data_IF_090113632684
#
_entry.id   IF_090113632684
#
_cell.length_a   1.000
_cell.length_b   1.000
_cell.length_c   1.000
_cell.angle_alpha   90.00
_cell.angle_beta   90.00
_cell.angle_gamma   90.00
#
_symmetry.space_group_name_H-M   'P 1'
#
loop_
_entity.id
_entity.type
_entity.pdbx_description
1 polymer ?
#
# COMPACT_ATOMS: atom_id res chain seq x y z
N UNK A 1 -54.76 -22.16 -10.97
CA UNK A 1 -54.59 -20.53 -11.16
C UNK A 1 -53.14 -20.15 -9.96
N UNK A 2 -52.50 -21.52 -10.20
CA UNK A 2 -51.44 -20.98 -8.52
C UNK A 2 -49.58 -21.04 -9.15
N UNK A 3 -49.80 -21.64 -10.31
CA UNK A 3 -48.55 -21.82 -11.81
C UNK A 3 -47.91 -20.44 -11.42
N UNK A 4 -48.76 -19.30 -11.95
CA UNK A 4 -48.01 -18.05 -12.21
C UNK A 4 -47.60 -17.32 -11.10
N UNK A 5 -48.28 -17.15 -10.29
CA UNK A 5 -47.14 -17.00 -8.92
C UNK A 5 -45.55 -17.34 -8.79
N UNK A 6 -45.30 -18.25 -8.74
CA UNK A 6 -44.00 -18.79 -8.86
C UNK A 6 -43.15 -18.93 -9.64
N UNK A 7 -43.27 -18.43 -10.86
CA UNK A 7 -43.12 -17.84 -12.26
C UNK A 7 -42.63 -16.23 -11.65
N UNK A 8 -43.08 -15.46 -10.96
CA UNK A 8 -42.83 -14.19 -10.83
C UNK A 8 -42.01 -13.92 -9.77
N UNK A 9 -42.63 -14.79 -8.39
CA UNK A 9 -41.55 -14.94 -7.47
C UNK A 9 -40.08 -14.98 -7.72
N UNK A 10 -39.90 -16.40 -8.89
CA UNK A 10 -38.45 -16.93 -9.11
C UNK A 10 -37.93 -15.96 -9.84
N UNK A 11 -38.66 -14.68 -10.67
CA UNK A 11 -37.93 -14.09 -11.79
C UNK A 11 -37.45 -12.84 -10.78
N UNK A 12 -37.96 -12.48 -9.85
CA UNK A 12 -37.42 -11.29 -8.41
C UNK A 12 -36.03 -12.11 -7.74
N UNK A 13 -36.07 -12.96 -7.46
CA UNK A 13 -34.72 -13.50 -7.06
C UNK A 13 -33.59 -13.45 -8.35
N UNK A 14 -34.22 -14.39 -9.56
CA UNK A 14 -33.25 -13.93 -10.01
C UNK A 14 -32.50 -12.80 -10.63
N UNK A 15 -33.60 -11.90 -10.89
CA UNK A 15 -33.01 -10.43 -10.89
C UNK A 15 -32.54 -9.70 -9.70
N UNK A 16 -32.67 -10.00 -9.14
CA UNK A 16 -31.20 -9.74 -7.57
C UNK A 16 -30.12 -9.97 -7.66
N UNK A 17 -30.29 -11.59 -7.72
CA UNK A 17 -28.96 -11.76 -8.14
C UNK A 17 -28.31 -11.78 -9.29
N UNK A 18 -28.66 -11.17 -10.25
CA UNK A 18 -28.09 -10.60 -11.56
C UNK A 18 -27.48 -9.35 -11.15
N UNK A 19 -28.49 -8.42 -10.71
CA UNK A 19 -27.51 -7.08 -10.17
C UNK A 19 -26.59 -6.93 -9.52
N UNK A 20 -26.63 -8.08 -8.04
CA UNK A 20 -25.44 -8.39 -7.52
C UNK A 20 -24.09 -8.46 -7.95
N UNK A 21 -24.39 -9.46 -8.99
CA UNK A 21 -23.14 -9.89 -9.53
C UNK A 21 -22.16 -8.45 -11.06
N UNK A 22 -23.54 -7.44 -10.62
CA UNK A 22 -22.81 -6.11 -11.55
C UNK A 22 -22.00 -5.03 -10.62
N UNK A 23 -22.22 -5.05 -9.61
CA UNK A 23 -21.71 -4.41 -8.60
C UNK A 23 -20.62 -4.53 -8.48
N UNK A 24 -19.99 -6.31 -8.24
CA UNK A 24 -18.53 -6.14 -7.76
C UNK A 24 -17.38 -6.53 -9.28
N UNK A 25 -17.88 -5.39 -9.89
CA UNK A 25 -16.86 -5.07 -11.29
C UNK A 25 -16.34 -3.49 -11.49
N UNK A 26 -16.12 -2.63 -10.21
CA UNK A 26 -15.95 -1.62 -10.52
C UNK A 26 -15.13 -1.01 -9.24
N UNK A 27 -14.27 -1.72 -8.56
CA UNK A 27 -13.14 -1.36 -8.10
C UNK A 27 -11.82 -2.02 -8.69
N UNK A 28 -12.15 -0.84 -9.73
CA UNK A 28 -11.46 -0.46 -10.27
C UNK A 28 -10.55 0.48 -9.98
N UNK A 29 -9.38 0.31 -9.49
CA UNK A 29 -7.41 0.40 -9.59
C UNK A 29 -7.97 2.42 -10.04
N UNK A 30 -7.81 3.40 -9.02
CA UNK A 30 -7.75 4.93 -8.96
C UNK A 30 -6.29 4.92 -8.23
N UNK A 31 -5.29 4.88 -9.15
CA UNK A 31 -4.23 5.76 -9.84
C UNK A 31 -3.19 6.23 -8.70
N UNK A 32 -1.89 6.63 -9.04
CA UNK A 32 -0.94 6.46 -8.35
C UNK A 32 0.14 7.36 -7.62
N UNK A 33 0.97 7.63 -6.85
CA UNK A 33 2.22 8.36 -6.71
C UNK A 33 1.51 9.09 -5.41
N UNK A 34 2.28 9.70 -4.75
CA UNK A 34 2.39 10.65 -3.18
C UNK A 34 1.22 10.10 -2.11
N UNK A 35 2.06 8.69 -1.90
CA UNK A 35 2.81 8.31 -0.46
C UNK A 35 4.47 8.11 -0.11
N UNK A 36 5.05 7.86 -1.35
CA UNK A 36 6.34 7.75 -0.83
C UNK A 36 6.87 8.52 0.03
N UNK A 37 6.85 8.23 1.52
CA UNK A 37 8.12 9.10 2.30
C UNK A 37 7.35 9.84 3.11
N UNK A 38 6.66 10.06 3.45
CA UNK A 38 6.48 10.77 4.99
C UNK A 38 6.25 9.83 6.23
N UNK A 39 7.76 8.90 6.01
CA UNK A 39 7.51 8.37 7.10
C UNK A 39 7.99 9.43 8.51
N UNK A 40 6.79 9.29 9.32
CA UNK A 40 7.15 10.11 10.58
C UNK A 40 7.96 9.54 11.02
N UNK A 41 9.18 9.47 10.67
CA UNK A 41 10.31 8.70 12.00
C UNK A 41 10.53 9.45 13.14
N UNK A 42 10.73 8.90 14.42
CA UNK A 42 11.03 10.00 15.20
C UNK A 42 12.52 10.82 15.09
N UNK A 43 12.84 11.58 15.53
CA UNK A 43 13.24 12.47 15.01
C UNK A 43 14.75 12.25 14.93
N UNK A 44 14.91 10.94 15.74
CA UNK A 44 16.26 10.69 15.56
C UNK A 44 16.58 9.77 14.86
N UNK A 45 15.54 8.30 14.03
CA UNK A 45 15.45 7.83 12.63
C UNK A 45 15.43 8.75 11.81
N UNK A 46 15.13 9.44 11.51
CA UNK A 46 15.02 10.73 10.41
C UNK A 46 16.21 10.98 10.42
N UNK A 47 16.98 11.59 11.32
CA UNK A 47 18.96 12.05 11.60
C UNK A 47 19.64 10.65 10.95
N UNK A 48 19.28 9.02 11.56
CA UNK A 48 20.53 8.50 11.08
C UNK A 48 20.18 8.28 9.89
N UNK A 49 18.68 8.35 9.20
CA UNK A 49 18.40 7.72 7.58
C UNK A 49 19.27 9.20 6.61
N UNK A 50 19.27 10.50 7.02
CA UNK A 50 19.69 11.60 6.31
C UNK A 50 21.20 11.09 6.15
N UNK A 51 21.92 10.76 7.52
CA UNK A 51 23.39 10.59 7.56
C UNK A 51 24.04 9.26 6.62
N UNK A 52 22.80 8.00 6.88
CA UNK A 52 23.34 6.83 6.01
C UNK A 52 23.09 7.11 4.48
N UNK A 53 22.10 8.11 4.31
CA UNK A 53 21.86 8.15 3.22
C UNK A 53 22.75 8.95 2.13
N UNK A 54 23.38 9.94 3.03
CA UNK A 54 24.96 10.27 2.56
C UNK A 54 26.09 9.76 2.52
N UNK A 55 26.36 8.93 3.29
CA UNK A 55 27.04 7.66 3.59
C UNK A 55 27.24 6.73 2.15
N UNK A 56 25.82 6.28 1.96
CA UNK A 56 25.87 5.77 0.84
C UNK A 56 26.11 6.58 -0.73
N UNK A 57 25.21 7.53 -0.56
CA UNK A 57 26.10 7.99 -2.36
C UNK A 57 26.81 9.30 -1.81
N UNK A 58 28.30 9.05 -0.52
CA UNK A 58 29.12 9.02 -1.12
C UNK A 58 29.89 8.03 -1.83
N UNK A 59 29.35 6.32 -1.69
CA UNK A 59 29.56 5.94 -2.59
C UNK A 59 29.06 5.19 -3.39
N UNK A 60 28.62 5.96 -3.89
CA UNK A 60 27.47 6.07 -4.89
C UNK A 60 26.21 4.96 -5.25
N UNK A 61 25.67 4.55 -4.16
CA UNK A 61 24.45 3.91 -3.54
C UNK A 61 24.99 2.57 -3.79
N UNK A 62 26.22 1.63 -3.75
CA UNK A 62 26.87 0.26 -3.42
C UNK A 62 25.78 -0.84 -2.81
N UNK A 63 25.03 -1.68 -3.79
CA UNK A 63 24.40 -2.63 -2.94
C UNK A 63 25.16 -3.22 -2.11
N UNK A 64 24.72 -3.84 -0.75
CA UNK A 64 25.29 -4.95 -0.04
C UNK A 64 25.95 -3.85 1.36
N UNK A 65 26.21 -2.63 1.67
CA UNK A 65 26.55 -1.80 2.34
C UNK A 65 25.74 -1.21 3.19
N UNK A 66 24.10 -1.40 2.92
CA UNK A 66 22.87 -0.11 3.55
C UNK A 66 22.95 -0.64 5.04
N UNK A 67 23.37 -1.75 5.85
CA UNK A 67 23.10 -2.45 6.62
C UNK A 67 24.77 -1.11 7.87
N UNK A 68 25.50 -1.15 7.34
CA UNK A 68 26.82 -0.63 7.40
C UNK A 68 26.49 1.20 7.87
N UNK A 69 25.72 1.65 6.60
CA UNK A 69 26.08 2.81 6.52
C UNK A 69 24.82 3.23 8.11
N UNK A 70 23.75 2.40 8.13
CA UNK A 70 22.59 2.63 9.09
C UNK A 70 23.32 2.57 10.51
N UNK A 71 24.23 1.46 10.82
CA UNK A 71 25.06 0.86 12.30
C UNK A 71 25.66 2.29 12.33
N UNK A 72 26.82 3.07 11.24
CA UNK A 72 27.38 3.77 11.58
C UNK A 72 26.86 4.92 11.75
N UNK A 73 25.75 5.61 11.13
CA UNK A 73 24.90 6.58 10.97
C UNK A 73 24.32 6.78 12.70
N UNK A 74 24.19 5.37 13.14
CA UNK A 74 23.28 5.20 14.46
C UNK A 74 24.63 5.54 15.28
N UNK A 75 25.63 4.59 15.16
CA UNK A 75 26.96 5.59 16.00
C UNK A 75 27.39 6.85 16.00
N UNK A 76 27.16 7.72 15.32
CA UNK A 76 27.35 9.29 15.07
C UNK A 76 26.60 10.04 15.42
N UNK A 77 25.37 9.53 15.29
CA UNK A 77 24.07 9.98 16.32
C UNK A 77 23.87 10.00 17.43
N UNK A 78 24.60 8.91 18.11
CA UNK A 78 24.88 8.62 19.78
C UNK A 78 26.23 8.97 20.67
N UNK A 79 27.02 9.90 19.67
CA UNK A 79 28.31 10.58 20.32
C UNK A 79 28.34 12.15 20.23
#
# INVERSE_FOLDING_TARGET
MFHTQLKEQSLTIMRWKMAATAEKAKEEISNPDEDRSTICLPDRDAKIAEIAYRKAENRGFEPGHELEDWLEAEQEFLL
#
